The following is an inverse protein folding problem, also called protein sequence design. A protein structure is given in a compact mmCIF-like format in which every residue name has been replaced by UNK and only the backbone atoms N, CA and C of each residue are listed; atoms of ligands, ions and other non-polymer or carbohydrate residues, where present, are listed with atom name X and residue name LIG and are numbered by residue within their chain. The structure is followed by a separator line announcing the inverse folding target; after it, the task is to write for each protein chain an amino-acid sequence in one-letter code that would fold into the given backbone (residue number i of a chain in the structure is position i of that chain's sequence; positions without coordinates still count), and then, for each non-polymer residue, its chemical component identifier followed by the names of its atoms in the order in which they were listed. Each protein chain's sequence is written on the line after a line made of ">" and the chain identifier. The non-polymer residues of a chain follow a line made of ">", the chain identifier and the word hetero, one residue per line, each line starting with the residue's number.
data_IF_041588837473
#
_entry.id   IF_041588837473
#
_cell.length_a   1.000
_cell.length_b   1.000
_cell.length_c   1.000
_cell.angle_alpha   90.00
_cell.angle_beta   90.00
_cell.angle_gamma   90.00
#
_symmetry.space_group_name_H-M   'P 1'
#
loop_
_entity.id
_entity.type
_entity.pdbx_description
1 polymer ?
#
# COMPACT_ATOMS: atom_id res chain seq x y z
N UNK A 1 7.94 -3.20 -5.22
CA UNK A 1 9.23 -2.41 -5.06
C UNK A 1 10.31 -2.96 -4.81
N UNK A 2 11.65 -2.06 -5.40
CA UNK A 2 12.95 -2.84 -5.04
C UNK A 2 13.32 -1.40 -4.04
N UNK A 3 14.02 -1.90 -2.89
CA UNK A 3 14.51 -0.95 -1.67
C UNK A 3 15.92 -0.86 -2.48
N UNK A 4 16.47 0.27 -1.92
CA UNK A 4 17.87 0.90 -2.28
C UNK A 4 18.25 1.20 -1.06
N UNK A 5 18.98 0.98 0.06
CA UNK A 5 19.76 1.59 1.07
C UNK A 5 20.70 2.94 0.64
N UNK A 6 20.45 4.10 1.25
CA UNK A 6 20.93 5.20 0.92
C UNK A 6 22.67 5.16 1.65
N UNK A 7 23.86 5.68 1.08
CA UNK A 7 24.97 6.24 1.89
C UNK A 7 24.24 7.16 3.03
N UNK A 8 25.41 7.45 3.69
CA UNK A 8 25.50 8.22 5.05
C UNK A 8 24.85 9.55 4.70
N UNK A 9 26.20 9.70 3.23
CA UNK A 9 25.50 11.82 2.96
C UNK A 9 24.28 11.78 2.72
N UNK A 10 23.82 10.93 1.97
CA UNK A 10 22.43 11.09 0.87
C UNK A 10 21.17 10.77 2.24
N UNK A 11 21.58 10.02 3.21
CA UNK A 11 20.62 9.58 4.42
C UNK A 11 20.84 10.68 5.51
N UNK A 12 21.53 11.37 5.75
CA UNK A 12 21.84 12.47 6.28
C UNK A 12 21.05 13.85 5.71
N UNK A 13 20.95 13.98 4.47
CA UNK A 13 20.41 15.09 3.65
C UNK A 13 18.76 14.83 4.04
N UNK A 14 18.13 13.24 3.69
CA UNK A 14 16.61 12.97 3.68
C UNK A 14 16.26 13.33 4.90
N UNK A 15 17.22 12.68 6.16
CA UNK A 15 16.88 12.93 7.91
C UNK A 15 16.39 14.38 8.03
N UNK A 16 17.46 15.21 7.37
CA UNK A 16 17.58 16.81 7.90
C UNK A 16 15.99 17.52 7.26
N UNK A 17 15.90 16.58 6.07
CA UNK A 17 14.46 17.28 5.34
C UNK A 17 13.52 16.66 6.19
N UNK A 18 13.08 15.32 6.31
CA UNK A 18 11.72 14.59 6.69
C UNK A 18 11.88 15.51 8.71
N UNK A 19 12.64 16.54 9.26
CA UNK A 19 12.96 16.27 10.56
C UNK A 19 11.95 17.21 10.76
N UNK A 20 11.25 18.75 9.66
CA UNK A 20 10.87 19.80 10.29
C UNK A 20 9.25 19.47 10.19
N UNK A 21 9.08 19.67 11.53
CA UNK A 21 7.41 19.63 11.76
C UNK A 21 7.02 18.44 12.49
N UNK A 22 6.14 17.97 13.23
CA UNK A 22 5.93 17.25 13.83
C UNK A 22 7.06 15.83 14.39
N UNK A 23 7.76 15.40 13.58
CA UNK A 23 9.24 14.34 13.26
C UNK A 23 10.07 14.86 13.86
N UNK A 24 10.01 16.29 14.54
CA UNK A 24 11.71 16.89 14.84
C UNK A 24 11.70 15.49 16.06
N UNK A 25 13.16 15.41 16.08
CA UNK A 25 13.70 14.47 17.06
C UNK A 25 13.46 13.09 16.82
N UNK A 26 12.39 12.54 16.54
CA UNK A 26 12.32 10.77 15.81
C UNK A 26 13.87 10.38 15.26
N UNK A 27 13.97 10.91 14.29
CA UNK A 27 15.01 10.43 13.72
C UNK A 27 16.27 10.92 13.74
N UNK A 28 17.51 10.32 13.82
CA UNK A 28 19.06 10.68 14.26
C UNK A 28 19.97 10.07 12.90
N UNK A 29 21.09 10.28 12.43
CA UNK A 29 22.05 9.90 11.28
C UNK A 29 23.02 8.81 12.33
N UNK A 30 22.60 9.08 13.12
CA UNK A 30 23.71 7.96 14.05
C UNK A 30 22.56 6.48 14.51
N UNK A 31 21.27 6.58 14.56
CA UNK A 31 20.17 5.57 14.96
C UNK A 31 19.12 5.07 14.08
N UNK A 32 19.04 5.80 12.54
CA UNK A 32 18.32 5.81 11.80
C UNK A 32 19.21 5.54 10.46
N UNK A 33 17.92 4.21 9.36
CA UNK A 33 18.69 3.91 8.43
C UNK A 33 17.28 4.75 6.76
N UNK A 34 17.68 4.85 6.16
CA UNK A 34 17.33 5.49 4.69
C UNK A 34 17.00 4.34 3.53
N UNK A 35 16.13 4.13 3.08
CA UNK A 35 15.62 3.62 1.74
C UNK A 35 15.14 4.49 0.90
N UNK A 36 15.44 4.18 -0.26
CA UNK A 36 14.94 4.72 -1.13
C UNK A 36 13.99 3.36 -1.91
N UNK A 37 12.68 3.36 -2.26
CA UNK A 37 11.99 2.56 -3.36
C UNK A 37 11.65 3.22 -4.42
N UNK A 38 12.25 2.98 -5.73
CA UNK A 38 11.74 3.69 -7.25
C UNK A 38 10.32 2.77 -7.74
N UNK A 39 9.69 4.37 -8.15
CA UNK A 39 7.97 4.03 -8.78
C UNK A 39 8.25 4.07 -9.86
N UNK A 40 7.44 3.40 -11.18
CA UNK A 40 7.84 3.41 -12.19
C UNK A 40 6.19 5.00 -13.03
N UNK A 41 5.47 4.46 -12.15
CA UNK A 41 4.50 5.35 -12.53
C UNK A 41 4.30 6.86 -12.10
N UNK A 42 5.97 7.14 -11.30
CA UNK A 42 6.14 8.63 -11.03
C UNK A 42 7.25 8.89 -11.70
N UNK A 43 7.03 10.19 -12.63
CA UNK A 43 8.18 11.14 -13.03
C UNK A 43 9.32 11.73 -11.87
N UNK A 44 10.49 11.18 -11.63
CA UNK A 44 11.09 12.29 -10.71
C UNK A 44 10.98 11.69 -9.59
N UNK A 45 9.92 11.30 -8.97
CA UNK A 45 9.35 10.81 -7.22
C UNK A 45 9.78 9.81 -7.43
N UNK A 46 10.12 8.99 -5.57
CA UNK A 46 10.41 8.35 -5.30
C UNK A 46 10.16 8.01 -3.72
N UNK A 47 9.82 7.21 -3.14
CA UNK A 47 9.43 6.50 -2.02
C UNK A 47 10.44 6.19 -1.15
N UNK A 48 10.84 6.69 -0.60
CA UNK A 48 11.52 7.16 1.12
C UNK A 48 11.28 6.77 2.06
N UNK A 49 11.93 5.47 2.80
CA UNK A 49 11.72 4.66 4.25
C UNK A 49 12.68 5.15 5.22
N UNK A 50 12.34 5.74 6.04
CA UNK A 50 13.50 6.26 7.38
C UNK A 50 13.17 5.31 8.85
N UNK A 51 13.86 4.14 8.66
CA UNK A 51 13.46 3.50 9.80
C UNK A 51 14.37 4.18 11.30
N UNK A 52 13.69 3.69 12.11
CA UNK A 52 14.28 4.20 13.78
C UNK A 52 14.86 2.69 14.44
N UNK A 53 16.25 2.86 14.79
CA UNK A 53 16.39 1.49 15.52
C UNK A 53 16.77 1.54 17.03
N UNK A 54 16.88 3.01 17.50
CA UNK A 54 16.64 3.55 18.72
C UNK A 54 15.80 2.92 19.74
N UNK A 55 14.52 3.14 19.35
CA UNK A 55 13.23 2.42 20.28
C UNK A 55 13.36 0.77 19.77
N UNK A 56 12.52 0.16 20.83
CA UNK A 56 12.23 -0.99 20.96
C UNK A 56 10.50 -1.10 20.91
N UNK A 57 9.45 -1.33 19.69
CA UNK A 57 10.13 -2.20 18.75
C UNK A 57 10.90 -0.87 17.17
N UNK A 58 11.32 -1.15 16.63
CA UNK A 58 11.63 -0.28 15.89
C UNK A 58 10.55 0.11 15.08
N UNK A 59 10.63 1.30 14.59
CA UNK A 59 9.41 1.95 13.44
C UNK A 59 10.21 2.63 12.39
N UNK A 60 9.19 2.91 11.19
CA UNK A 60 9.92 3.53 10.00
C UNK A 60 8.31 4.43 9.91
N UNK A 61 8.83 5.37 8.66
CA UNK A 61 7.87 6.25 8.55
C UNK A 61 8.81 6.71 7.03
N UNK A 62 7.25 6.23 6.33
CA UNK A 62 7.41 6.31 4.25
C UNK A 62 7.08 7.92 4.01
N UNK A 63 7.80 8.28 3.08
CA UNK A 63 7.83 9.74 2.47
C UNK A 63 7.72 9.61 1.11
N UNK A 64 6.37 9.91 0.04
CA UNK A 64 6.79 10.48 -1.60
C UNK A 64 7.74 11.40 -1.57
N UNK A 65 8.71 11.38 -2.64
CA UNK A 65 9.33 12.71 -2.76
C UNK A 65 10.48 12.54 -3.84
N UNK A 66 10.29 14.06 -4.58
CA UNK A 66 11.49 14.61 -5.35
C UNK A 66 13.09 14.76 -5.11
N UNK A 67 13.08 14.45 -3.79
CA UNK A 67 14.52 14.18 -3.03
C UNK A 67 14.84 15.93 -2.89
N UNK A 68 13.92 17.02 -2.50
CA UNK A 68 13.55 18.05 -2.23
C UNK A 68 12.33 18.32 -1.22
N UNK A 69 11.41 18.39 -1.35
CA UNK A 69 10.16 18.13 -1.07
C UNK A 69 9.30 16.72 -0.49
N UNK A 70 9.65 16.53 1.00
CA UNK A 70 9.12 14.71 1.51
C UNK A 70 7.17 15.00 1.53
N UNK A 71 6.97 14.61 1.35
CA UNK A 71 5.44 14.80 1.91
C UNK A 71 5.24 12.94 2.38
N UNK A 72 5.01 12.87 3.65
CA UNK A 72 4.55 12.17 4.67
C UNK A 72 3.54 11.30 4.28
N UNK A 73 3.82 10.00 4.61
CA UNK A 73 2.56 8.55 4.07
C UNK A 73 1.85 8.73 5.30
N UNK A 74 0.84 9.37 5.65
CA UNK A 74 0.18 9.62 6.91
C UNK A 74 -1.05 8.11 6.78
N UNK A 75 -1.58 7.54 6.08
CA UNK A 75 -2.52 6.95 5.89
C UNK A 75 -3.85 7.09 5.03
N UNK A 76 -3.66 8.73 5.09
CA UNK A 76 -4.43 9.37 3.93
C UNK A 76 -4.20 9.34 2.90
N UNK A 77 -4.87 9.83 1.71
CA UNK A 77 -4.62 9.63 0.48
C UNK A 77 -4.14 10.64 -0.24
N UNK A 78 -4.54 12.33 0.67
CA UNK A 78 -4.06 13.66 0.74
C UNK A 78 -2.37 13.56 0.04
N UNK A 79 -1.50 13.50 0.99
CA UNK A 79 -0.14 13.16 0.20
C UNK A 79 -0.10 12.65 -1.11
N UNK A 80 -0.59 11.62 -1.25
CA UNK A 80 -0.77 10.89 -2.76
C UNK A 80 -0.82 11.89 -4.02
N UNK A 81 -2.43 12.50 -3.39
CA UNK A 81 -3.23 13.22 -4.12
C UNK A 81 -1.88 14.61 -4.37
N UNK A 82 -1.46 15.22 -3.65
CA UNK A 82 -0.94 16.32 -3.50
C UNK A 82 0.20 16.11 -4.32
N UNK A 83 0.84 14.96 -4.61
CA UNK A 83 2.07 14.96 -5.62
C UNK A 83 1.61 14.27 -6.92
N UNK A 84 -0.05 14.01 -7.25
CA UNK A 84 -0.91 13.82 -8.26
C UNK A 84 -0.98 15.15 -8.89
N UNK A 85 -1.38 15.67 -8.46
CA UNK A 85 -1.87 17.24 -8.96
C UNK A 85 -1.15 18.22 -9.23
N UNK A 86 0.59 17.97 -9.08
CA UNK A 86 1.57 18.26 -9.99
C UNK A 86 2.12 17.57 -11.22
N UNK A 87 0.82 16.73 -11.50
CA UNK A 87 1.11 16.73 -13.01
C UNK A 87 2.47 15.65 -13.39
N UNK A 88 2.86 14.53 -12.24
CA UNK A 88 4.16 14.15 -12.52
C UNK A 88 4.12 12.19 -12.55
N UNK A 89 2.38 11.98 -12.00
CA UNK A 89 2.06 10.67 -12.44
C UNK A 89 1.75 10.33 -13.89
N UNK A 90 1.86 8.78 -14.64
CA UNK A 90 1.83 8.76 -15.52
C UNK A 90 1.38 7.15 -15.59
N UNK A 91 0.06 7.23 -15.85
CA UNK A 91 -0.36 5.64 -15.53
C UNK A 91 -1.23 4.92 -17.02
N UNK A 92 -0.66 3.88 -17.07
CA UNK A 92 -0.87 2.84 -18.24
C UNK A 92 -1.68 1.84 -18.01
N UNK A 93 -1.64 0.83 -18.79
CA UNK A 93 -2.38 -0.37 -18.67
C UNK A 93 -1.00 -1.66 -17.72
N UNK A 94 0.12 -1.16 -17.56
CA UNK A 94 1.10 -1.78 -17.41
C UNK A 94 1.87 -1.80 -16.20
N UNK A 95 1.27 -0.04 -15.92
CA UNK A 95 1.74 0.45 -14.41
C UNK A 95 0.52 0.58 -13.39
N UNK A 96 -0.60 0.66 -14.01
CA UNK A 96 -1.46 1.13 -13.22
C UNK A 96 -2.05 0.28 -11.77
N UNK A 97 -2.18 -1.04 -12.07
CA UNK A 97 -1.83 -2.52 -10.65
C UNK A 97 -1.03 -2.18 -9.79
N UNK A 98 0.92 -1.34 -10.20
CA UNK A 98 1.30 -1.24 -9.38
C UNK A 98 1.12 0.24 -8.52
N UNK A 99 0.23 1.21 -9.12
CA UNK A 99 -0.11 2.53 -8.56
C UNK A 99 -0.83 2.13 -7.99
N UNK A 100 -1.98 1.26 -8.10
CA UNK A 100 -3.05 0.58 -7.36
C UNK A 100 -2.32 0.23 -5.70
N UNK A 101 -1.74 -1.51 -5.93
CA UNK A 101 -0.87 -1.46 -4.91
C UNK A 101 -0.05 -0.76 -3.81
N UNK A 102 0.32 0.29 -4.27
CA UNK A 102 0.86 0.86 -3.89
C UNK A 102 -0.04 2.31 -3.69
N UNK A 103 -1.15 2.26 -3.70
CA UNK A 103 -2.00 3.08 -2.84
C UNK A 103 -2.91 2.83 -2.05
N UNK A 104 -3.25 1.70 -1.96
CA UNK A 104 -3.74 0.52 -1.21
C UNK A 104 -2.46 -0.02 0.05
N UNK A 105 -1.37 0.20 -0.10
CA UNK A 105 -0.12 0.19 0.83
C UNK A 105 0.20 1.14 1.67
N UNK A 106 -0.38 2.51 1.47
CA UNK A 106 -0.36 3.75 1.84
C UNK A 106 -1.49 4.35 2.89
N UNK A 107 -2.97 3.67 2.04
CA UNK A 107 -4.40 4.85 1.89
C UNK A 107 -4.91 3.20 3.01
N UNK A 108 -5.36 3.53 4.13
CA UNK A 108 -6.30 2.42 4.52
C UNK A 108 -7.52 3.26 4.52
N UNK A 109 -8.83 1.91 4.94
CA UNK A 109 -10.14 2.89 5.49
C UNK A 109 -10.00 3.04 6.67
N UNK A 110 -11.54 3.22 7.22
CA UNK A 110 -11.79 3.49 8.82
C UNK A 110 -11.83 1.95 9.47
N UNK A 111 -11.56 0.87 8.78
CA UNK A 111 -12.02 -0.45 8.87
C UNK A 111 -10.46 -1.41 9.01
N UNK A 112 -9.59 -1.00 8.20
CA UNK A 112 -7.75 -1.04 8.08
C UNK A 112 -7.43 -0.73 6.60
N UNK A 113 -6.55 -2.03 6.83
CA UNK A 113 -5.09 -1.96 5.65
C UNK A 113 -6.30 -2.64 4.27
N UNK A 114 -5.91 -2.02 3.14
CA UNK A 114 -6.32 -2.91 2.10
C UNK A 114 -5.34 -3.43 1.19
N UNK A 115 -5.28 -4.70 0.82
CA UNK A 115 -4.10 -5.40 0.20
C UNK A 115 -4.78 -5.95 -1.10
N UNK A 116 -4.07 -5.35 -2.03
CA UNK A 116 -4.09 -6.04 -3.17
C UNK A 116 -3.27 -7.67 -3.19
N UNK A 117 -4.43 -8.55 -4.37
CA UNK A 117 -4.22 -9.75 -3.46
C UNK A 117 -3.28 -10.49 -5.37
N UNK A 118 -2.66 -9.98 -6.26
CA UNK A 118 -2.19 -10.53 -7.37
C UNK A 118 -1.73 -11.55 -7.09
N UNK A 119 -1.67 -12.56 -6.23
CA UNK A 119 -1.10 -14.33 -6.03
C UNK A 119 -1.89 -14.66 -4.74
N UNK A 120 -2.42 -15.69 -5.00
CA UNK A 120 -3.15 -16.78 -3.53
C UNK A 120 -2.42 -16.63 -2.38
N UNK A 121 -0.86 -16.91 -2.34
CA UNK A 121 0.25 -16.90 -1.74
C UNK A 121 0.61 -15.71 -1.09
N UNK A 122 -0.20 -14.32 -1.43
CA UNK A 122 0.51 -13.10 -0.87
C UNK A 122 -0.52 -12.64 -0.07
N UNK A 123 -1.37 -13.06 0.12
CA UNK A 123 -2.90 -13.27 1.34
C UNK A 123 -2.25 -13.53 2.81
N UNK A 124 -2.57 -12.57 3.54
CA UNK A 124 -2.14 -12.45 5.27
C UNK A 124 -3.10 -14.25 5.63
N UNK A 125 -1.64 -14.36 6.72
CA UNK A 125 -2.43 -15.40 7.12
C UNK A 125 -3.01 -16.78 6.52
N UNK A 126 -2.55 -17.14 5.03
CA UNK A 126 -3.16 -17.88 4.12
C UNK A 126 -2.74 -19.43 5.05
N UNK A 127 -1.77 -19.75 5.65
CA UNK A 127 -1.04 -20.90 6.46
C UNK A 127 -2.19 -21.09 7.54
N UNK A 128 -2.98 -20.66 8.43
CA UNK A 128 -3.42 -20.60 9.24
C UNK A 128 -4.87 -20.39 8.77
N UNK A 129 -5.70 -20.53 7.38
CA UNK A 129 -6.53 -21.29 7.20
C UNK A 129 -7.07 -22.93 7.79
N UNK A 130 -8.50 -22.58 7.55
CA UNK A 130 -8.93 -23.95 7.52
C UNK A 130 -9.02 -24.92 6.56
N UNK A 131 -8.26 -26.04 6.01
CA UNK A 131 -8.42 -26.34 5.24
C UNK A 131 -9.08 -25.89 3.67
N UNK A 132 -10.32 -25.95 3.85
CA UNK A 132 -11.73 -25.50 3.14
C UNK A 132 -11.62 -24.02 2.75
N UNK A 133 -11.12 -23.31 3.63
CA UNK A 133 -10.84 -22.04 3.13
C UNK A 133 -9.91 -21.80 2.53
N UNK A 134 -8.69 -22.37 2.53
CA UNK A 134 -7.81 -22.72 1.91
C UNK A 134 -7.82 -22.96 0.32
N UNK A 135 -8.20 -23.89 0.45
CA UNK A 135 -8.96 -24.46 -1.37
C UNK A 135 -9.76 -23.60 -1.44
N UNK A 136 -10.43 -22.87 -1.26
CA UNK A 136 -11.18 -22.09 -1.54
C UNK A 136 -10.84 -20.61 -1.72
N UNK A 137 -10.14 -19.74 -1.35
CA UNK A 137 -8.74 -19.20 -1.65
C UNK A 137 -8.48 -19.28 -3.45
N UNK A 138 -8.15 -20.67 -3.21
CA UNK A 138 -7.33 -21.23 -4.30
C UNK A 138 -8.02 -20.78 -5.92
N UNK A 139 -9.53 -21.62 -5.66
CA UNK A 139 -10.14 -22.18 -6.30
C UNK A 139 -11.15 -20.82 -7.13
N UNK A 140 -11.42 -20.03 -5.93
CA UNK A 140 -11.94 -18.42 -6.74
C UNK A 140 -11.08 -17.37 -7.11
N UNK A 141 -9.67 -16.92 -6.72
CA UNK A 141 -8.99 -16.62 -7.39
C UNK A 141 -8.72 -16.57 -8.80
N UNK A 142 -8.94 -14.76 -9.33
CA UNK A 142 -8.50 -14.64 -10.36
C UNK A 142 -8.36 -13.39 -10.36
N UNK A 143 -7.09 -13.33 -12.08
CA UNK A 143 -6.34 -12.18 -12.22
C UNK A 143 -6.97 -11.17 -12.37
N UNK A 144 -6.26 -9.92 -11.95
CA UNK A 144 -7.07 -8.73 -11.80
C UNK A 144 -7.31 -8.36 -13.83
N UNK A 145 -8.26 -7.79 -14.13
CA UNK A 145 -9.04 -7.39 -15.45
C UNK A 145 -8.74 -5.80 -15.44
N UNK A 146 -8.33 -5.12 -16.56
CA UNK A 146 -7.85 -3.79 -16.58
C UNK A 146 -8.65 -3.40 -18.03
N UNK A 147 -9.60 -2.33 -18.05
CA UNK A 147 -10.03 -2.03 -19.00
C UNK A 147 -9.93 -0.74 -19.20
N UNK A 148 -9.58 0.44 -19.98
CA UNK A 148 -9.31 1.43 -19.76
C UNK A 148 -10.56 2.03 -20.59
N UNK A 149 -11.20 3.18 -20.30
CA UNK A 149 -12.55 3.80 -20.43
C UNK A 149 -11.92 5.26 -21.13
N UNK A 150 -11.81 5.65 -22.40
CA UNK A 150 -11.38 6.80 -22.25
C UNK A 150 -12.68 8.26 -22.56
N UNK A 151 -13.85 7.26 -22.26
CA UNK A 151 -15.34 8.33 -22.19
C UNK A 151 -14.94 9.10 -20.89
N UNK A 152 -14.13 8.23 -19.74
CA UNK A 152 -14.55 8.57 -18.16
C UNK A 152 -12.49 9.27 -17.93
N UNK A 153 -11.73 8.60 -18.71
CA UNK A 153 -10.52 8.91 -18.79
C UNK A 153 -9.90 8.26 -17.36
N UNK A 154 -10.27 7.06 -17.47
CA UNK A 154 -10.13 6.10 -16.14
C UNK A 154 -9.56 4.80 -16.85
N UNK A 155 -9.25 3.94 -15.66
CA UNK A 155 -8.58 2.35 -15.97
C UNK A 155 -10.26 2.05 -14.87
N UNK A 156 -10.96 1.13 -15.15
CA UNK A 156 -11.83 0.15 -14.43
C UNK A 156 -11.02 -0.97 -14.48
N UNK A 157 -11.15 -1.55 -13.00
CA UNK A 157 -10.19 -2.64 -12.80
C UNK A 157 -10.77 -3.79 -11.70
N UNK A 158 -11.25 -4.69 -12.15
CA UNK A 158 -11.10 -5.75 -11.06
C UNK A 158 -10.33 -6.68 -10.73
N UNK A 159 -10.26 -6.69 -9.46
CA UNK A 159 -8.91 -7.25 -8.66
C UNK A 159 -9.17 -8.00 -7.36
N UNK A 160 -8.38 -8.87 -7.01
CA UNK A 160 -8.71 -9.14 -5.53
C UNK A 160 -8.43 -8.36 -4.55
N UNK A 161 -9.04 -8.33 -3.66
CA UNK A 161 -8.62 -7.34 -2.43
C UNK A 161 -8.63 -8.20 -1.29
N UNK A 162 -7.88 -7.92 -0.22
CA UNK A 162 -7.97 -8.44 1.16
C UNK A 162 -8.05 -7.33 1.98
N UNK A 163 -9.40 -6.94 2.75
CA UNK A 163 -9.77 -5.83 3.54
C UNK A 163 -10.88 -6.43 4.29
N UNK A 164 -10.66 -5.91 5.75
CA UNK A 164 -11.42 -6.31 6.61
C UNK A 164 -11.69 -7.90 7.05
N UNK A 165 -10.28 -8.79 6.96
CA UNK A 165 -10.19 -9.71 6.97
C UNK A 165 -10.71 -10.61 5.95
N UNK A 166 -11.45 -10.24 5.05
CA UNK A 166 -11.61 -11.13 3.90
C UNK A 166 -11.49 -10.51 2.73
N UNK A 167 -11.30 -12.02 1.96
CA UNK A 167 -11.25 -11.78 0.70
C UNK A 167 -12.58 -11.58 -0.43
N UNK A 168 -12.28 -10.03 -0.91
CA UNK A 168 -13.29 -9.62 -2.15
C UNK A 168 -12.78 -9.25 -3.73
N UNK A 169 -13.74 -9.65 -4.29
CA UNK A 169 -13.55 -9.23 -5.69
C UNK A 169 -14.18 -8.03 -5.97
N UNK A 170 -13.73 -6.87 -6.14
CA UNK A 170 -13.84 -5.55 -6.40
C UNK A 170 -13.81 -5.05 -7.62
N UNK A 171 -14.41 -3.80 -7.74
CA UNK A 171 -14.67 -3.29 -9.24
C UNK A 171 -14.03 -2.01 -8.48
N UNK A 172 -13.08 -1.46 -8.95
CA UNK A 172 -11.92 -0.11 -8.56
C UNK A 172 -12.01 0.59 -9.90
N UNK A 173 -11.84 1.82 -9.78
CA UNK A 173 -12.19 3.06 -11.05
C UNK A 173 -10.58 3.83 -10.38
N UNK A 174 -9.66 3.58 -10.96
CA UNK A 174 -8.63 4.90 -10.91
C UNK A 174 -8.44 5.69 -12.64
N UNK A 175 -8.69 6.71 -11.92
CA UNK A 175 -8.54 8.06 -13.17
C UNK A 175 -7.29 7.97 -13.47
N UNK A 176 -7.24 8.67 -14.90
CA UNK A 176 -5.65 8.70 -15.03
C UNK A 176 -4.75 9.59 -14.29
N UNK A 177 -5.37 10.93 -13.53
CA UNK A 177 -4.87 11.58 -12.48
C UNK A 177 -4.52 10.97 -10.88
N UNK A 178 -5.26 9.39 -10.77
CA UNK A 178 -4.32 8.71 -9.66
C UNK A 178 -5.67 8.86 -8.91
N UNK A 179 -6.66 9.13 -8.87
CA UNK A 179 -7.91 9.01 -8.23
C UNK A 179 -8.52 7.99 -8.33
N UNK A 180 -8.47 6.85 -7.46
CA UNK A 180 -8.86 5.59 -6.68
C UNK A 180 -9.99 5.88 -5.85
N UNK A 181 -11.11 4.83 -6.52
CA UNK A 181 -12.36 4.58 -6.11
C UNK A 181 -13.09 3.45 -6.27
N UNK A 182 -13.39 2.33 -5.02
CA UNK A 182 -14.21 1.24 -5.14
C UNK A 182 -14.99 1.31 -5.20
N UNK A 183 -15.98 0.60 -6.60
CA UNK A 183 -17.51 1.09 -6.97
C UNK A 183 -18.48 0.22 -6.08
N UNK A 184 -17.64 -1.20 -6.43
CA UNK A 184 -18.44 -2.55 -5.98
C UNK A 184 -17.86 -3.31 -5.24
N UNK A 185 -17.96 -4.25 -4.47
CA UNK A 185 -17.37 -5.45 -3.85
C UNK A 185 -18.04 -6.54 -3.51
N UNK A 186 -17.30 -7.83 -4.50
CA UNK A 186 -17.98 -9.18 -3.84
C UNK A 186 -16.95 -9.79 -3.04
N UNK A 187 -17.91 -10.49 -1.90
CA UNK A 187 -16.99 -11.04 -1.02
C UNK A 187 -16.96 -12.51 -1.68
N UNK A 188 -15.57 -13.45 -1.91
CA UNK A 188 -15.51 -14.66 -1.91
C UNK A 188 -15.03 -15.74 -0.89
N UNK A 189 -14.18 -15.17 -0.22
CA UNK A 189 -13.87 -15.88 1.23
C UNK A 189 -14.14 -14.94 2.45
N UNK A 190 -14.80 -15.49 2.92
CA UNK A 190 -14.87 -15.53 4.56
C UNK A 190 -14.49 -16.32 5.85
N UNK A 191 -12.96 -15.79 6.21
CA UNK A 191 -12.63 -15.98 7.33
C UNK A 191 -13.70 -16.36 8.61
N UNK A 192 -14.14 -18.13 8.64
CA UNK A 192 -14.44 -17.91 9.57
C UNK A 192 -13.65 -18.41 11.10
N UNK A 193 -14.03 -17.26 11.81
CA UNK A 193 -13.43 -17.39 13.22
C UNK A 193 -14.08 -18.16 13.82
N UNK A 194 -13.87 -19.45 14.05
CA UNK A 194 -14.00 -20.21 15.06
C UNK A 194 -14.22 -19.93 16.38
N UNK A 195 -15.12 -19.16 16.99
CA UNK A 195 -15.53 -19.37 17.95
C UNK A 195 -14.97 -20.38 18.97
N UNK A 196 -13.57 -20.52 19.31
CA UNK A 196 -13.71 -21.39 20.71
C UNK A 196 -14.61 -20.93 21.84
N UNK A 197 -15.71 -21.53 21.68
CA UNK A 197 -16.25 -21.75 22.87
C UNK A 197 -16.01 -22.08 24.13
N UNK A 198 -15.08 -21.38 24.95
CA UNK A 198 -14.65 -22.13 25.91
C UNK A 198 -15.75 -22.12 27.21
N UNK A 199 -16.96 -22.91 26.94
CA UNK A 199 -18.24 -22.79 27.79
C UNK A 199 -18.34 -24.22 28.43
N UNK A 200 -17.29 -25.47 28.54
CA UNK A 200 -17.63 -26.01 28.96
C UNK A 200 -16.08 -26.85 30.30
N UNK A 201 -15.67 -25.80 30.89
CA UNK A 201 -15.01 -26.28 32.02
C UNK A 201 -15.59 -25.56 33.02
N UNK A 202 -16.43 -26.15 33.58
CA UNK A 202 -16.70 -25.65 35.01
C UNK A 202 -17.84 -27.02 35.86
#
# INVERSE_FOLDING_TARGET
>A
MHWQRLDRDNSTKVINSVKSGANEGLFSVGTSEVQRGRVNFYKDYSVYKVTNYASLPSFSFEYLSDGVFFHYLDGTEQPIYSVNDKGVLTLDKHNVMEYLAFFFAHVGDDEGDIMVINNPHDMPLLDSLAPHVYDAVFAQHKPAEIHYDGGFDAYEIEANLYMNSQLVRAQIEVSTKGRVKIKGQKKMVMQEVEDNNYADLM
#
